data_IF_218143253181
#
_entry.id   IF_218143253181
#
_cell.length_a   1.000
_cell.length_b   1.000
_cell.length_c   1.000
_cell.angle_alpha   90.00
_cell.angle_beta   90.00
_cell.angle_gamma   90.00
#
_symmetry.space_group_name_H-M   'P 1'
#
loop_
_entity.id
_entity.type
_entity.pdbx_description
1 polymer ?
#
# COMPACT_ATOMS: atom_id res chain seq x y z
N UNK A 1 15.14 0.88 -84.42
CA UNK A 1 15.23 0.34 -82.96
C UNK A 1 15.87 -1.04 -83.72
N UNK A 2 16.93 -1.94 -83.04
CA UNK A 2 17.69 -2.56 -83.64
C UNK A 2 16.79 -3.93 -82.90
N UNK A 3 16.96 -4.92 -83.71
CA UNK A 3 16.82 -6.07 -82.46
C UNK A 3 17.15 -6.57 -81.43
N UNK A 4 18.15 -5.77 -81.17
CA UNK A 4 18.92 -6.00 -80.21
C UNK A 4 18.58 -5.37 -78.57
N UNK A 5 18.04 -3.98 -79.53
CA UNK A 5 17.55 -2.93 -78.24
C UNK A 5 15.96 -3.60 -77.76
N UNK A 6 15.21 -4.34 -78.74
CA UNK A 6 14.01 -4.65 -78.38
C UNK A 6 14.32 -5.97 -77.71
N UNK A 7 15.25 -6.73 -77.33
CA UNK A 7 15.32 -7.86 -76.38
C UNK A 7 16.23 -7.10 -75.26
N UNK A 8 16.83 -6.64 -75.32
CA UNK A 8 17.37 -5.66 -74.20
C UNK A 8 16.15 -5.33 -72.93
N UNK A 9 15.47 -4.11 -73.64
CA UNK A 9 14.25 -3.82 -73.22
C UNK A 9 13.29 -4.65 -72.35
N UNK A 10 12.99 -5.97 -73.02
CA UNK A 10 12.17 -7.10 -72.73
C UNK A 10 12.31 -7.85 -71.23
N UNK A 11 13.74 -7.60 -71.63
CA UNK A 11 14.98 -8.25 -70.27
C UNK A 11 14.56 -7.55 -69.28
N UNK A 12 14.93 -6.18 -69.23
CA UNK A 12 14.88 -5.04 -68.19
C UNK A 12 13.60 -4.93 -67.73
N UNK A 13 12.17 -5.41 -68.15
CA UNK A 13 10.98 -5.12 -67.70
C UNK A 13 10.85 -6.58 -66.87
N UNK A 14 11.09 -7.63 -67.62
CA UNK A 14 11.42 -8.90 -66.77
C UNK A 14 11.73 -8.93 -65.92
N UNK A 15 12.70 -8.43 -65.88
CA UNK A 15 13.79 -8.65 -64.48
C UNK A 15 12.68 -7.22 -63.35
N UNK A 16 12.64 -6.04 -63.95
CA UNK A 16 12.16 -5.41 -62.61
C UNK A 16 10.47 -6.31 -62.42
N UNK A 17 9.87 -6.59 -63.67
CA UNK A 17 8.80 -7.32 -62.91
C UNK A 17 8.81 -8.57 -61.97
N UNK A 18 9.77 -9.28 -62.03
CA UNK A 18 10.22 -10.18 -61.05
C UNK A 18 10.72 -9.40 -59.55
N UNK A 19 11.11 -8.74 -59.80
CA UNK A 19 11.69 -8.09 -58.61
C UNK A 19 10.63 -7.34 -57.96
N UNK A 20 9.82 -7.10 -58.28
CA UNK A 20 8.55 -6.44 -57.76
C UNK A 20 7.17 -7.79 -57.35
N UNK A 21 7.10 -8.64 -57.97
CA UNK A 21 6.69 -9.88 -57.15
C UNK A 21 7.14 -10.54 -56.28
N UNK A 22 8.76 -10.74 -56.22
CA UNK A 22 9.56 -10.58 -55.03
C UNK A 22 9.31 -9.92 -53.81
N UNK A 23 8.77 -8.77 -54.18
CA UNK A 23 8.72 -7.74 -53.32
C UNK A 23 7.67 -7.59 -52.93
N UNK A 24 6.30 -8.17 -53.08
CA UNK A 24 5.19 -8.33 -52.91
C UNK A 24 5.08 -9.85 -52.12
N UNK A 25 5.82 -10.23 -52.56
CA UNK A 25 5.96 -11.70 -51.76
C UNK A 25 6.70 -11.68 -50.56
N UNK A 26 7.59 -11.10 -50.55
CA UNK A 26 8.08 -10.86 -49.01
C UNK A 26 7.29 -9.87 -48.06
N UNK A 27 6.89 -8.96 -48.67
CA UNK A 27 5.84 -7.93 -47.81
C UNK A 27 4.46 -8.99 -47.71
N UNK A 28 4.33 -9.45 -47.61
CA UNK A 28 2.81 -10.88 -47.84
C UNK A 28 3.33 -11.30 -47.06
N UNK A 29 4.60 -12.08 -46.69
CA UNK A 29 5.07 -13.26 -46.22
C UNK A 29 5.51 -12.49 -44.87
N UNK A 30 5.74 -11.45 -44.32
CA UNK A 30 6.40 -10.21 -43.53
C UNK A 30 5.03 -10.40 -43.01
N UNK A 31 3.75 -9.66 -43.12
CA UNK A 31 2.61 -9.29 -43.15
C UNK A 31 2.01 -10.55 -42.28
N UNK A 32 1.57 -11.90 -43.06
CA UNK A 32 1.34 -13.25 -42.81
C UNK A 32 2.08 -13.40 -41.43
N UNK A 33 3.57 -13.46 -40.62
CA UNK A 33 4.24 -13.78 -40.00
C UNK A 33 3.76 -13.05 -38.91
N UNK A 34 3.39 -11.35 -38.91
CA UNK A 34 2.86 -10.47 -38.42
C UNK A 34 1.96 -10.61 -37.56
N UNK A 35 0.99 -10.93 -38.18
CA UNK A 35 -0.41 -11.04 -38.13
C UNK A 35 -0.84 -12.41 -37.21
N UNK A 36 -0.21 -13.34 -37.30
CA UNK A 36 0.45 -14.68 -36.74
C UNK A 36 1.03 -14.58 -35.39
N UNK A 37 2.10 -13.66 -35.11
CA UNK A 37 2.23 -12.99 -33.79
C UNK A 37 1.54 -12.37 -33.13
N UNK A 38 1.28 -11.02 -33.85
CA UNK A 38 -0.24 -10.56 -32.87
C UNK A 38 -1.24 -11.70 -31.91
N UNK A 39 -1.58 -12.68 -32.95
CA UNK A 39 -2.65 -13.17 -32.63
C UNK A 39 -2.28 -14.24 -31.56
N UNK A 40 -0.87 -14.90 -31.57
CA UNK A 40 -0.53 -15.45 -30.25
C UNK A 40 -0.41 -14.60 -29.19
N UNK A 41 0.09 -13.44 -29.35
CA UNK A 41 0.35 -12.63 -27.89
C UNK A 41 -1.32 -12.41 -27.76
N UNK A 42 -2.06 -11.93 -28.44
CA UNK A 42 -3.83 -12.11 -28.12
C UNK A 42 -4.16 -13.36 -26.98
N UNK A 43 -3.71 -14.23 -27.63
CA UNK A 43 -4.64 -15.56 -27.04
C UNK A 43 -3.73 -15.77 -25.73
N UNK A 44 -2.18 -15.15 -25.78
CA UNK A 44 -1.27 -15.56 -24.68
C UNK A 44 -2.13 -14.50 -23.27
N UNK A 45 -1.90 -13.24 -23.44
CA UNK A 45 -3.12 -12.17 -22.70
C UNK A 45 -4.53 -12.76 -22.27
N UNK A 46 -5.14 -13.10 -22.88
CA UNK A 46 -6.63 -13.72 -22.26
C UNK A 46 -5.70 -15.35 -22.10
N UNK A 47 -4.90 -15.85 -21.76
CA UNK A 47 -5.13 -17.11 -21.18
C UNK A 47 -5.34 -18.48 -22.30
N UNK A 48 -5.71 -18.23 -23.07
CA UNK A 48 -6.26 -19.33 -24.43
C UNK A 48 -5.34 -19.72 -25.40
N UNK A 49 -3.92 -19.56 -25.05
CA UNK A 49 -3.25 -19.62 -25.92
C UNK A 49 -2.63 -21.52 -25.91
N UNK A 50 -2.82 -21.90 -27.12
CA UNK A 50 -2.53 -23.36 -27.45
C UNK A 50 -1.84 -23.82 -28.80
N UNK A 51 -0.54 -24.61 -28.65
CA UNK A 51 0.23 -24.92 -29.41
C UNK A 51 -0.73 -25.68 -30.60
N UNK A 52 -0.20 -24.57 -31.60
CA UNK A 52 -1.11 -25.39 -33.19
C UNK A 52 -0.27 -25.75 -34.32
N UNK A 53 1.21 -25.96 -34.46
CA UNK A 53 1.95 -26.23 -35.13
C UNK A 53 2.68 -26.90 -34.33
N UNK A 54 3.03 -28.14 -35.15
CA UNK A 54 3.93 -29.60 -34.30
C UNK A 54 4.67 -29.75 -35.82
N UNK A 55 5.69 -28.99 -36.56
CA UNK A 55 6.68 -28.79 -37.25
C UNK A 55 7.89 -28.13 -37.44
N UNK A 56 8.71 -28.71 -37.71
CA UNK A 56 10.61 -28.13 -37.76
C UNK A 56 10.32 -26.90 -38.35
N UNK A 57 9.16 -26.00 -38.21
CA UNK A 57 9.86 -24.64 -38.45
C UNK A 57 10.27 -23.70 -37.34
N UNK A 58 10.78 -22.63 -37.81
CA UNK A 58 11.19 -21.62 -36.76
C UNK A 58 10.43 -21.21 -35.89
N UNK A 59 8.91 -21.08 -36.02
CA UNK A 59 7.60 -20.45 -35.70
C UNK A 59 7.11 -21.93 -34.63
N UNK A 60 7.03 -23.19 -35.13
CA UNK A 60 6.84 -24.14 -33.77
C UNK A 60 7.31 -23.70 -33.16
N UNK A 61 8.72 -23.77 -33.03
CA UNK A 61 10.14 -23.60 -32.06
C UNK A 61 9.35 -22.02 -30.99
N UNK A 62 9.14 -21.30 -31.44
CA UNK A 62 8.69 -19.52 -31.03
C UNK A 62 7.28 -20.47 -30.05
N UNK A 63 6.57 -20.79 -30.48
CA UNK A 63 5.22 -21.65 -29.89
C UNK A 63 5.70 -22.73 -29.38
N UNK A 64 6.26 -23.22 -28.87
CA UNK A 64 6.63 -24.37 -27.57
C UNK A 64 7.19 -23.29 -26.62
N UNK A 65 8.01 -22.78 -26.61
CA UNK A 65 9.12 -21.88 -25.66
C UNK A 65 7.74 -20.99 -25.24
N UNK A 66 6.93 -20.20 -26.13
CA UNK A 66 6.15 -19.34 -25.46
C UNK A 66 4.90 -19.90 -24.89
N UNK A 67 4.84 -21.36 -25.08
CA UNK A 67 3.91 -22.14 -24.44
C UNK A 67 4.31 -22.40 -22.93
N UNK A 68 5.49 -22.73 -23.39
CA UNK A 68 6.62 -23.38 -21.84
C UNK A 68 6.64 -22.07 -20.80
N UNK A 69 6.71 -21.19 -21.43
CA UNK A 69 7.00 -19.63 -20.54
C UNK A 69 5.82 -19.12 -19.78
N UNK A 70 4.76 -19.56 -20.77
CA UNK A 70 3.22 -19.23 -19.64
C UNK A 70 2.70 -20.61 -18.96
N UNK A 71 3.18 -21.37 -19.24
CA UNK A 71 2.86 -22.77 -18.41
C UNK A 71 3.68 -22.36 -17.03
N UNK A 72 5.43 -22.25 -16.78
CA UNK A 72 5.79 -21.68 -16.35
C UNK A 72 5.19 -20.65 -15.32
N UNK A 73 4.65 -19.31 -15.91
CA UNK A 73 4.54 -18.43 -15.65
C UNK A 73 3.00 -18.49 -15.24
N UNK A 74 2.07 -19.54 -14.98
CA UNK A 74 0.84 -19.59 -14.26
C UNK A 74 1.40 -20.85 -13.30
N UNK A 75 2.04 -21.66 -13.48
CA UNK A 75 2.30 -22.44 -11.97
C UNK A 75 3.15 -22.00 -11.10
N UNK A 76 4.02 -20.59 -11.50
CA UNK A 76 4.96 -19.65 -10.95
C UNK A 76 3.66 -18.50 -9.93
N UNK A 77 2.64 -18.15 -10.43
CA UNK A 77 1.73 -17.53 -9.76
C UNK A 77 0.39 -17.86 -9.13
N UNK A 78 0.12 -19.69 -9.57
CA UNK A 78 -0.79 -20.32 -8.69
C UNK A 78 0.24 -20.74 -7.13
N UNK A 79 1.83 -20.55 -7.61
CA UNK A 79 1.58 -21.12 -5.95
C UNK A 79 2.17 -20.17 -5.41
N UNK A 80 2.63 -18.85 -5.67
CA UNK A 80 2.48 -17.56 -4.94
C UNK A 80 1.53 -17.00 -4.10
N UNK A 81 -0.12 -17.56 -5.20
CA UNK A 81 -1.51 -17.53 -4.60
C UNK A 81 -1.48 -18.12 -3.50
N UNK A 82 -1.26 -19.56 -3.46
CA UNK A 82 -1.15 -20.84 -2.50
C UNK A 82 -0.27 -20.25 -0.85
N UNK A 83 0.87 -19.78 -1.61
CA UNK A 83 1.73 -19.43 -0.27
C UNK A 83 1.41 -18.13 0.26
N UNK A 84 1.14 -17.17 -0.67
CA UNK A 84 -0.55 -16.16 0.59
C UNK A 84 -1.69 -16.31 1.30
N UNK A 85 -2.26 -17.37 0.59
CA UNK A 85 -3.40 -17.72 0.91
C UNK A 85 -2.96 -18.87 2.00
N UNK A 86 -1.46 -19.74 2.52
CA UNK A 86 -1.27 -20.51 3.88
C UNK A 86 -0.90 -19.48 4.62
N UNK A 87 -0.18 -18.08 4.42
CA UNK A 87 -0.01 -16.53 5.38
C UNK A 87 -1.40 -16.18 6.10
N UNK A 88 -2.21 -15.96 4.76
CA UNK A 88 -3.40 -15.75 5.35
C UNK A 88 -4.04 -16.24 6.45
N UNK A 89 -4.04 -18.05 5.90
CA UNK A 89 -4.88 -18.55 7.33
C UNK A 89 -4.01 -18.68 8.70
N UNK A 90 -2.67 -18.31 8.12
CA UNK A 90 -1.71 -18.22 9.47
C UNK A 90 -1.64 -16.69 10.49
N UNK A 91 -1.84 -16.27 9.82
CA UNK A 91 -2.38 -14.98 10.33
C UNK A 91 -3.41 -14.65 10.88
N UNK A 92 -4.61 -15.30 10.49
CA UNK A 92 -6.20 -15.44 10.93
C UNK A 92 -6.47 -16.33 12.21
N UNK A 93 -5.35 -17.43 12.27
CA UNK A 93 -5.49 -18.40 13.15
C UNK A 93 -5.19 -17.76 14.75
N UNK A 94 -3.02 -17.26 14.06
CA UNK A 94 -2.73 -16.78 15.30
C UNK A 94 -3.45 -15.33 15.51
N UNK A 95 -3.95 -14.84 15.04
CA UNK A 95 -4.97 -13.75 15.50
C UNK A 95 -5.92 -14.31 16.62
N UNK A 96 -6.59 -15.05 16.25
CA UNK A 96 -7.88 -15.72 17.01
C UNK A 96 -6.90 -16.59 18.09
N UNK A 97 -6.15 -17.11 18.17
CA UNK A 97 -5.37 -17.99 19.21
C UNK A 97 -4.35 -17.39 20.44
N UNK A 98 -4.19 -16.04 19.72
CA UNK A 98 -3.48 -15.35 20.96
C UNK A 98 -4.52 -14.21 21.29
N UNK A 99 -5.20 -13.60 20.78
CA UNK A 99 -6.59 -13.38 21.34
C UNK A 99 -7.14 -13.26 22.67
N UNK A 100 -7.52 -14.68 22.45
CA UNK A 100 -8.24 -15.15 23.67
C UNK A 100 -7.34 -15.25 25.02
N UNK A 101 -6.32 -15.75 25.11
CA UNK A 101 -5.67 -15.73 26.13
C UNK A 101 -5.39 -14.79 26.76
N UNK A 102 -4.95 -13.55 25.71
CA UNK A 102 -4.45 -12.19 26.53
C UNK A 102 -6.17 -11.27 26.98
N UNK A 103 -6.95 -12.02 26.38
CA UNK A 103 -8.49 -11.27 26.94
C UNK A 103 -8.92 -12.01 28.35
N UNK A 104 -8.13 -13.15 28.35
CA UNK A 104 -8.59 -13.83 29.63
C UNK A 104 -7.89 -13.16 30.99
N UNK A 105 -6.36 -13.35 30.27
CA UNK A 105 -5.35 -12.40 31.16
C UNK A 105 -5.58 -11.17 31.67
N UNK A 106 -6.58 -10.52 30.84
CA UNK A 106 -6.91 -8.88 31.25
C UNK A 106 -8.14 -8.93 32.19
N UNK A 107 -9.00 -9.89 31.58
CA UNK A 107 -10.58 -10.37 32.50
C UNK A 107 -9.93 -10.96 33.79
N UNK A 108 -8.81 -11.62 34.53
CA UNK A 108 -8.43 -12.04 35.62
C UNK A 108 -7.28 -11.18 36.03
N UNK A 109 -6.68 -10.00 35.85
CA UNK A 109 -6.20 -8.51 36.69
C UNK A 109 -7.02 -7.30 36.48
N UNK A 110 -8.25 -7.40 35.75
CA UNK A 110 -9.44 -6.37 36.21
C UNK A 110 -10.17 -7.18 37.56
N UNK A 111 -10.31 -8.59 37.72
CA UNK A 111 -11.36 -9.04 38.65
C UNK A 111 -10.27 -9.33 40.04
N UNK A 112 -9.08 -9.35 39.71
CA UNK A 112 -8.29 -8.83 41.17
C UNK A 112 -7.75 -7.75 41.23
N UNK A 113 -8.15 -6.59 40.53
CA UNK A 113 -7.91 -5.40 40.46
C UNK A 113 -9.45 -4.28 41.16
N UNK A 114 -10.14 -5.45 41.00
CA UNK A 114 -11.60 -5.33 41.98
C UNK A 114 -11.79 -5.51 43.59
N UNK A 115 -10.49 -6.67 43.86
CA UNK A 115 -10.64 -6.88 45.74
C UNK A 115 -9.29 -5.80 46.58
N UNK A 116 -9.89 -6.15 47.39
CA UNK A 116 -8.86 -5.12 49.04
C UNK A 116 -8.01 -6.14 48.53
N UNK A 117 -6.55 -5.99 48.12
CA UNK A 117 -5.35 -5.93 47.68
C UNK A 117 -4.63 -5.04 48.29
N UNK A 118 -3.46 -6.09 49.14
CA UNK A 118 -2.14 -4.95 49.71
C UNK A 118 -1.65 -3.61 48.16
N UNK A 119 -1.22 -2.59 48.90
CA UNK A 119 -0.65 -1.78 47.89
C UNK A 119 0.36 -2.43 46.82
N UNK A 120 1.27 -3.21 47.44
CA UNK A 120 2.27 -3.86 46.61
C UNK A 120 1.65 -4.78 45.33
N UNK A 121 0.17 -5.75 45.87
CA UNK A 121 -0.21 -6.66 45.21
C UNK A 121 -1.33 -6.03 44.14
N UNK A 122 -1.66 -4.24 44.65
CA UNK A 122 -2.26 -3.79 43.58
C UNK A 122 -1.50 -2.92 42.53
N UNK A 123 -0.33 -2.90 42.86
CA UNK A 123 0.76 -2.26 42.18
C UNK A 123 1.62 -3.22 41.04
N UNK A 124 1.35 -4.22 41.50
CA UNK A 124 1.23 -5.32 40.15
C UNK A 124 0.49 -5.72 39.50
N UNK A 125 -0.67 -5.83 40.12
CA UNK A 125 -1.85 -6.35 39.05
C UNK A 125 -2.04 -5.10 37.75
N UNK A 126 -1.60 -3.74 38.28
CA UNK A 126 -1.61 -2.69 37.20
C UNK A 126 -0.79 -3.20 36.58
N UNK A 127 0.69 -3.33 36.69
CA UNK A 127 1.66 -3.31 35.86
C UNK A 127 1.50 -4.60 34.94
N UNK A 128 0.92 -5.78 36.16
CA UNK A 128 0.20 -6.98 34.47
C UNK A 128 -0.82 -6.06 33.48
N UNK A 129 -1.61 -5.37 33.77
CA UNK A 129 -3.05 -5.28 32.85
C UNK A 129 -1.95 -4.05 31.83
N UNK A 130 -1.02 -3.01 32.30
CA UNK A 130 -0.56 -2.17 31.04
C UNK A 130 -0.06 -3.06 30.40
N UNK A 131 0.58 -4.64 30.75
CA UNK A 131 1.63 -5.51 29.52
C UNK A 131 0.76 -5.83 28.81
N UNK A 132 -0.44 -6.77 29.43
CA UNK A 132 -0.93 -7.49 28.30
C UNK A 132 -1.82 -6.35 27.84
N UNK A 133 -2.00 -5.41 27.72
CA UNK A 133 -2.92 -4.50 27.10
C UNK A 133 -1.67 -3.89 26.02
N UNK A 134 -0.31 -3.99 26.49
CA UNK A 134 0.33 -3.82 25.25
C UNK A 134 0.78 -4.73 23.86
N UNK A 135 0.49 -6.17 24.95
CA UNK A 135 0.47 -7.19 24.16
C UNK A 135 -0.31 -7.63 23.44
N UNK A 136 -1.76 -7.27 23.82
CA UNK A 136 -2.80 -7.09 22.95
C UNK A 136 -2.67 -5.96 21.87
N UNK A 137 -2.12 -4.97 22.13
CA UNK A 137 -1.73 -3.89 20.68
C UNK A 137 -0.92 -4.41 19.73
N UNK A 138 0.36 -5.12 20.73
CA UNK A 138 1.15 -5.43 19.28
C UNK A 138 0.24 -6.56 18.22
N UNK A 139 0.11 -7.24 19.08
CA UNK A 139 -0.56 -8.38 18.33
C UNK A 139 -1.71 -7.99 16.93
N UNK A 140 -2.82 -6.98 17.32
CA UNK A 140 -3.61 -6.63 16.38
C UNK A 140 -3.09 -5.65 15.32
N UNK A 141 -1.68 -4.85 16.10
CA UNK A 141 -0.81 -3.91 14.90
C UNK A 141 -0.11 -4.99 13.96
N UNK A 142 0.37 -5.94 14.60
CA UNK A 142 1.11 -7.18 13.25
C UNK A 142 0.46 -7.58 12.74
N UNK A 143 -1.18 -7.98 13.22
CA UNK A 143 -1.74 -8.92 12.04
C UNK A 143 -2.37 -7.72 10.81
N UNK A 144 -2.60 -6.34 11.23
CA UNK A 144 -3.33 -5.47 10.26
C UNK A 144 -1.94 -5.23 9.43
N UNK A 145 -1.13 -5.09 10.19
CA UNK A 145 0.43 -5.17 9.14
C UNK A 145 0.75 -6.07 8.14
N UNK A 146 0.42 -7.34 9.08
CA UNK A 146 0.94 -8.13 7.53
C UNK A 146 -0.39 -8.54 6.50
N UNK A 147 -1.52 -8.50 7.05
CA UNK A 147 -2.68 -8.89 6.13
C UNK A 147 -2.48 -7.56 5.01
N UNK A 148 -1.85 -6.02 4.95
CA UNK A 148 -2.04 -5.37 4.57
C UNK A 148 -0.60 -5.63 3.56
N UNK A 149 0.59 -5.91 4.08
CA UNK A 149 1.66 -6.58 3.04
C UNK A 149 1.41 -7.91 1.91
N UNK A 150 1.08 -8.52 2.82
CA UNK A 150 0.33 -9.53 1.79
C UNK A 150 -0.78 -9.21 1.08
N UNK A 151 -1.33 -8.03 0.77
CA UNK A 151 -2.26 -8.13 0.00
C UNK A 151 -3.70 -8.66 0.25
N UNK A 152 -3.85 -8.98 1.36
CA UNK A 152 -5.09 -9.71 1.93
C UNK A 152 -6.08 -8.95 2.62
N UNK A 153 -5.67 -7.30 2.77
CA UNK A 153 -6.19 -6.56 3.19
C UNK A 153 -5.91 -5.78 1.57
N UNK A 154 -7.62 -5.54 1.04
CA UNK A 154 -7.49 -5.03 0.00
C UNK A 154 -8.56 -3.29 0.25
N UNK A 155 -7.54 -2.68 -0.49
CA UNK A 155 -7.65 -1.10 0.19
C UNK A 155 -8.71 -0.49 -1.27
N UNK A 156 -10.03 -0.21 -1.02
CA UNK A 156 -10.80 0.31 -2.32
C UNK A 156 -11.06 1.70 -2.18
N UNK A 157 -10.24 2.60 -2.50
CA UNK A 157 -9.81 4.09 -2.87
C UNK A 157 -11.14 4.05 -3.70
N UNK A 158 -11.60 5.25 -3.36
CA UNK A 158 -13.45 6.29 -3.68
C UNK A 158 -13.00 7.37 -4.09
N UNK A 159 -13.79 7.98 -4.90
CA UNK A 159 -14.00 9.74 -4.22
C UNK A 159 -14.91 10.02 -3.34
N UNK A 160 -14.30 10.17 -2.64
CA UNK A 160 -15.11 11.03 -0.99
C UNK A 160 -14.18 12.50 -0.50
N UNK A 161 -15.49 12.94 0.06
CA UNK A 161 -15.13 14.09 0.73
C UNK A 161 -14.15 13.63 1.91
N UNK A 162 -12.98 14.57 2.21
CA UNK A 162 -12.21 14.61 3.31
C UNK A 162 -12.89 15.62 4.66
N UNK A 163 -13.52 16.70 4.72
CA UNK A 163 -14.03 17.22 5.87
C UNK A 163 -14.77 16.33 6.97
N UNK A 164 -15.60 15.84 6.80
CA UNK A 164 -16.63 14.33 7.10
C UNK A 164 -15.19 13.33 8.03
N UNK A 165 -14.62 13.05 7.07
CA UNK A 165 -13.86 11.85 8.11
C UNK A 165 -12.63 12.79 8.86
N UNK A 166 -12.30 13.92 8.78
CA UNK A 166 -10.81 14.29 9.45
C UNK A 166 -11.67 14.83 10.56
N UNK A 167 -13.37 15.75 10.50
CA UNK A 167 -13.98 15.72 12.02
C UNK A 167 -13.97 14.75 12.63
N UNK A 168 -14.92 13.26 11.70
CA UNK A 168 -14.70 12.07 12.59
C UNK A 168 -13.85 11.78 13.44
N UNK A 169 -12.67 11.48 12.42
CA UNK A 169 -11.33 11.28 13.18
C UNK A 169 -11.00 12.31 14.51
N UNK A 170 -10.78 13.65 14.29
CA UNK A 170 -10.62 14.39 15.67
C UNK A 170 -11.61 14.49 16.64
N UNK A 171 -13.11 14.24 16.58
CA UNK A 171 -14.17 13.61 17.65
C UNK A 171 -13.41 12.53 18.51
N UNK A 172 -12.98 11.60 17.53
CA UNK A 172 -12.40 10.04 18.71
C UNK A 172 -11.45 10.86 19.66
N UNK A 173 -10.87 12.08 19.29
CA UNK A 173 -9.48 12.56 20.07
C UNK A 173 -10.05 13.34 21.37
N UNK A 174 -11.07 14.21 20.99
CA UNK A 174 -12.11 14.95 22.02
C UNK A 174 -11.52 14.71 23.58
N UNK A 175 -12.35 13.38 23.98
CA UNK A 175 -11.65 13.39 25.41
C UNK A 175 -10.42 13.10 25.62
N UNK A 176 -9.48 12.72 24.74
CA UNK A 176 -8.08 11.95 25.32
C UNK A 176 -6.86 13.98 25.12
N UNK A 177 -7.68 14.46 24.36
CA UNK A 177 -7.58 15.88 24.25
C UNK A 177 -7.23 17.18 25.80
N UNK A 178 -8.88 16.68 25.61
CA UNK A 178 -9.24 17.56 26.91
C UNK A 178 -8.80 17.27 28.57
N UNK A 179 -8.85 15.63 28.59
CA UNK A 179 -7.46 15.22 29.89
C UNK A 179 -6.13 15.80 29.48
N UNK A 180 -5.53 16.11 29.07
CA UNK A 180 -4.42 16.44 29.06
C UNK A 180 -4.58 18.20 28.15
N UNK A 181 -5.08 18.71 28.48
CA UNK A 181 -5.20 19.89 28.15
C UNK A 181 -4.70 20.98 26.72
N UNK A 182 -5.05 19.76 25.74
CA UNK A 182 -4.67 20.30 24.64
C UNK A 182 -5.59 20.91 23.54
N UNK A 183 -5.53 21.67 22.95
CA UNK A 183 -5.94 22.24 21.60
C UNK A 183 -6.02 21.51 20.60
N UNK A 184 -7.27 21.09 19.91
CA UNK A 184 -7.30 20.48 18.51
C UNK A 184 -8.10 21.54 17.98
N UNK A 185 -7.45 21.52 17.01
CA UNK A 185 -8.17 22.21 15.92
C UNK A 185 -7.96 21.87 14.76
N UNK A 186 -9.12 21.87 13.71
CA UNK A 186 -9.71 21.26 12.42
C UNK A 186 -9.78 22.10 11.95
N UNK A 187 -9.13 22.20 10.45
CA UNK A 187 -9.13 23.01 9.74
C UNK A 187 -9.37 21.55 8.09
N UNK A 188 -10.62 21.85 7.68
CA UNK A 188 -10.89 21.01 6.83
C UNK A 188 -11.81 21.79 5.54
N UNK A 189 -11.20 22.30 4.74
CA UNK A 189 -12.46 22.98 3.60
C UNK A 189 -12.59 22.12 2.91
N UNK A 190 -13.99 21.72 2.13
CA UNK A 190 -14.55 20.93 1.09
C UNK A 190 -13.76 21.02 0.10
N UNK A 191 -13.16 19.75 0.03
CA UNK A 191 -12.52 19.16 -0.67
C UNK A 191 -12.82 17.54 -1.06
N UNK A 192 -12.41 16.73 -2.32
CA UNK A 192 -12.36 16.02 -2.53
C UNK A 192 -11.47 15.01 -3.27
N UNK A 193 -11.14 14.09 -2.39
CA UNK A 193 -9.94 13.00 -3.02
C UNK A 193 -10.25 11.54 -3.25
N UNK A 194 -9.46 10.98 -3.86
CA UNK A 194 -9.36 9.08 -3.80
C UNK A 194 -9.06 8.64 -2.87
N UNK A 195 -9.70 8.33 -2.18
CA UNK A 195 -8.93 7.13 -0.70
C UNK A 195 -10.02 6.17 -0.20
N UNK A 196 -9.48 5.24 0.49
CA UNK A 196 -10.95 4.32 1.14
C UNK A 196 -10.36 5.04 2.86
N UNK A 197 -12.03 5.34 2.63
CA UNK A 197 -12.30 6.30 4.08
C UNK A 197 -12.00 5.35 5.29
N UNK A 198 -12.61 4.28 5.66
CA UNK A 198 -12.11 3.43 7.03
C UNK A 198 -10.58 3.63 6.78
N UNK A 199 -9.26 3.00 5.97
CA UNK A 199 -8.06 2.71 6.38
C UNK A 199 -7.96 4.59 6.05
N UNK A 200 -8.22 5.25 5.49
CA UNK A 200 -7.20 6.85 5.50
C UNK A 200 -7.44 7.18 6.78
N UNK A 201 -9.08 7.13 7.88
CA UNK A 201 -9.63 7.55 8.99
C UNK A 201 -8.49 6.60 9.54
N UNK A 202 -8.09 5.30 9.86
CA UNK A 202 -7.06 4.76 10.85
C UNK A 202 -5.87 5.52 10.54
N UNK A 203 -5.16 5.44 9.02
CA UNK A 203 -4.13 6.70 9.49
C UNK A 203 -4.11 7.54 9.69
N UNK A 204 -5.20 8.47 9.80
CA UNK A 204 -5.29 9.76 10.37
C UNK A 204 -5.10 9.91 11.91
N UNK A 205 -5.92 8.35 12.31
CA UNK A 205 -6.43 8.35 13.95
C UNK A 205 -5.05 8.14 14.78
N UNK A 206 -3.96 6.95 13.70
CA UNK A 206 -2.64 7.19 14.62
C UNK A 206 -1.48 8.28 13.79
N UNK A 207 -1.64 9.05 13.47
CA UNK A 207 -1.23 10.56 13.36
C UNK A 207 -1.52 11.22 14.62
N UNK A 208 -2.93 11.63 14.86
CA UNK A 208 -3.50 12.36 15.59
C UNK A 208 -3.13 11.17 17.10
N UNK A 209 -2.81 10.11 17.50
CA UNK A 209 -2.64 9.86 18.70
C UNK A 209 -1.26 9.92 19.16
N UNK A 210 -0.28 10.21 17.89
CA UNK A 210 1.46 10.37 17.85
C UNK A 210 1.33 12.09 18.69
N UNK A 211 0.75 12.70 17.73
CA UNK A 211 0.25 14.32 18.02
C UNK A 211 0.17 14.06 19.77
N UNK A 212 -1.24 13.68 19.97
CA UNK A 212 -1.82 13.53 21.53
C UNK A 212 -0.63 12.88 22.71
N UNK A 213 -0.14 12.17 22.08
CA UNK A 213 0.91 11.23 22.48
C UNK A 213 2.09 12.41 23.32
N UNK A 214 3.07 13.00 21.90
CA UNK A 214 3.86 13.77 22.36
C UNK A 214 4.04 15.13 22.64
N UNK A 215 2.76 15.74 22.49
CA UNK A 215 2.19 17.41 22.82
C UNK A 215 2.20 17.37 24.07
N UNK A 216 3.19 17.89 24.83
CA UNK A 216 2.98 18.28 26.38
C UNK A 216 1.67 19.41 26.49
N UNK A 217 1.40 18.92 28.12
CA UNK A 217 -0.13 19.60 28.53
C UNK A 217 0.03 20.88 28.34
N UNK A 218 -1.47 21.80 27.95
CA UNK A 218 -1.56 22.80 27.51
C UNK A 218 -0.51 23.28 25.52
N UNK A 219 0.16 21.85 25.07
CA UNK A 219 0.09 22.08 23.80
C UNK A 219 -0.85 22.71 22.73
N UNK A 220 -0.57 22.28 21.69
CA UNK A 220 -1.66 22.59 20.12
C UNK A 220 -1.54 21.46 19.74
N UNK A 221 -2.70 20.73 18.79
CA UNK A 221 -2.67 20.36 17.50
C UNK A 221 -3.49 20.88 16.08
N UNK A 222 -3.07 20.45 15.56
CA UNK A 222 -3.27 21.32 14.16
C UNK A 222 -3.97 20.33 13.08
N UNK A 223 -5.18 19.70 12.58
CA UNK A 223 -5.06 18.72 11.87
C UNK A 223 -6.02 19.41 10.69
N UNK A 224 -4.66 19.53 9.03
CA UNK A 224 -5.18 20.63 8.15
C UNK A 224 -5.54 20.15 7.00
N UNK A 225 -6.49 20.02 5.74
CA UNK A 225 -6.20 19.67 4.67
C UNK A 225 -6.45 20.71 3.87
N UNK A 226 -5.10 20.49 2.91
CA UNK A 226 -4.72 21.20 1.44
C UNK A 226 -5.03 20.77 0.50
N UNK A 227 -5.83 21.25 -0.69
CA UNK A 227 -5.83 21.19 -1.79
C UNK A 227 -5.05 21.59 -2.42
N UNK A 228 -3.80 20.50 -3.73
CA UNK A 228 -3.10 20.60 -4.55
C UNK A 228 -3.43 20.17 -5.70
N UNK A 229 -2.87 20.32 -6.80
CA UNK A 229 -3.06 20.29 -8.09
C UNK A 229 -3.24 18.72 -8.46
N UNK A 230 -2.77 17.77 -8.19
CA UNK A 230 -2.55 16.66 -8.48
C UNK A 230 -3.23 15.48 -7.15
N UNK A 231 -2.94 15.93 -6.13
CA UNK A 231 -3.12 15.73 -4.34
C UNK A 231 -3.94 16.57 -3.26
N UNK A 232 -4.72 16.10 -2.64
CA UNK A 232 -4.99 16.64 -1.52
C UNK A 232 -3.78 16.26 -0.46
N UNK A 233 -3.42 16.99 0.46
CA UNK A 233 -2.54 17.39 1.41
C UNK A 233 -3.29 17.10 2.73
N UNK A 234 -3.24 16.44 3.82
CA UNK A 234 -3.62 16.32 5.19
C UNK A 234 -2.65 16.66 5.85
N UNK A 235 -2.33 17.55 6.74
CA UNK A 235 -1.03 17.50 7.63
C UNK A 235 -1.72 17.47 9.00
N UNK A 236 -0.92 17.04 9.95
CA UNK A 236 -1.31 16.91 11.39
C UNK A 236 -0.37 17.40 12.18
N UNK A 237 -0.30 18.23 12.86
CA UNK A 237 0.88 19.42 13.20
C UNK A 237 0.87 19.47 14.69
N UNK A 238 1.91 19.48 15.41
CA UNK A 238 1.81 19.45 16.81
C UNK A 238 2.86 19.56 17.36
N UNK A 239 2.75 20.80 18.52
CA UNK A 239 3.82 21.57 19.52
C UNK A 239 4.32 20.76 20.28
N UNK A 240 4.69 19.57 20.06
CA UNK A 240 5.60 18.46 21.17
C UNK A 240 7.42 18.79 20.72
N UNK A 241 7.92 17.66 21.58
CA UNK A 241 9.21 17.88 21.27
C UNK A 241 10.29 17.81 20.16
N UNK A 242 9.77 17.12 18.74
CA UNK A 242 9.88 17.65 17.75
C UNK A 242 10.98 15.97 17.41
N UNK A 243 11.31 15.90 16.19
CA UNK A 243 11.79 14.49 15.83
C UNK A 243 13.39 15.10 15.19
N UNK A 244 14.56 14.76 15.97
CA UNK A 244 15.81 14.37 15.05
C UNK A 244 15.88 14.36 13.63
N UNK A 245 16.72 14.97 12.66
CA UNK A 245 16.34 14.85 11.17
C UNK A 245 17.25 13.51 10.85
N UNK A 246 18.34 12.96 12.56
CA UNK A 246 18.56 11.57 11.56
C UNK A 246 17.83 10.43 11.52
N UNK A 247 16.49 10.68 12.82
CA UNK A 247 15.41 9.81 13.07
C UNK A 247 14.14 9.79 11.66
N UNK A 248 13.89 11.17 11.26
CA UNK A 248 12.61 11.16 10.06
C UNK A 248 12.52 10.21 9.60
N UNK A 249 13.49 9.66 8.72
CA UNK A 249 13.07 8.62 8.20
C UNK A 249 13.24 7.10 8.95
N UNK A 250 13.47 7.04 9.91
CA UNK A 250 13.10 5.86 10.57
C UNK A 250 11.93 5.49 11.68
N UNK A 251 11.39 6.61 11.59
CA UNK A 251 10.28 6.80 12.56
C UNK A 251 8.77 5.65 11.59
N UNK A 252 9.02 5.84 10.19
CA UNK A 252 8.22 4.91 9.74
C UNK A 252 9.18 3.53 9.35
N UNK A 253 9.38 3.20 9.80
CA UNK A 253 9.93 1.48 10.47
C UNK A 253 9.33 0.61 11.11
N UNK A 254 9.09 -0.22 10.62
CA UNK A 254 8.46 -1.11 12.42
C UNK A 254 9.09 -1.30 13.43
N UNK A 255 8.57 -1.47 14.57
CA UNK A 255 8.76 -1.52 16.02
C UNK A 255 9.59 -0.01 15.80
N UNK A 256 10.22 0.97 15.51
CA UNK A 256 11.11 1.95 15.56
C UNK A 256 10.65 2.82 16.81
N UNK A 257 11.28 3.58 17.47
CA UNK A 257 10.60 4.40 18.84
C UNK A 257 12.28 4.91 18.96
N UNK A 258 12.10 6.34 18.63
CA UNK A 258 13.14 7.20 19.37
C UNK A 258 13.39 7.06 21.22
N UNK A 259 14.62 7.22 20.84
CA UNK A 259 15.14 6.60 22.59
C UNK A 259 14.71 7.96 23.55
N UNK A 260 14.38 9.33 23.08
CA UNK A 260 13.64 10.06 24.19
C UNK A 260 12.27 10.08 23.89
N UNK A 261 11.24 8.21 23.53
CA UNK A 261 10.20 8.59 23.04
C UNK A 261 9.75 7.37 23.85
N UNK A 262 10.68 6.78 24.46
CA UNK A 262 10.89 5.68 25.53
C UNK A 262 9.77 5.06 26.13
N UNK A 263 9.59 6.34 26.90
CA UNK A 263 8.63 6.09 28.15
C UNK A 263 7.62 6.32 27.93
N UNK A 264 7.18 7.01 26.36
CA UNK A 264 5.70 7.00 26.17
C UNK A 264 4.87 5.62 25.78
N UNK A 265 3.76 5.28 25.63
CA UNK A 265 3.10 4.04 25.35
C UNK A 265 2.62 3.82 24.09
N UNK A 266 3.26 2.62 23.08
CA UNK A 266 2.92 2.39 22.28
C UNK A 266 3.95 1.32 21.21
N UNK A 267 3.75 0.72 20.68
CA UNK A 267 4.58 -0.39 19.79
C UNK A 267 5.83 0.13 18.73
N UNK A 268 5.27 1.44 18.28
CA UNK A 268 6.35 1.61 16.97
C UNK A 268 5.54 1.54 15.29
N UNK A 269 4.48 0.60 15.35
CA UNK A 269 3.81 0.26 14.41
C UNK A 269 2.48 1.13 13.67
N UNK A 270 2.31 1.78 14.42
CA UNK A 270 1.19 2.71 13.97
C UNK A 270 1.65 3.72 12.25
N UNK A 271 2.79 4.50 12.75
CA UNK A 271 3.07 5.08 11.70
C UNK A 271 4.35 4.35 10.41
N UNK A 272 4.19 3.31 10.25
CA UNK A 272 4.77 2.37 9.62
C UNK A 272 3.11 1.56 8.90
N UNK A 273 2.44 1.52 9.71
CA UNK A 273 0.59 1.11 9.12
C UNK A 273 0.20 2.72 8.25
N UNK A 274 0.11 3.68 9.25
CA UNK A 274 -0.02 5.15 8.48
C UNK A 274 0.59 4.84 6.51
N UNK A 275 1.78 4.56 6.91
CA UNK A 275 2.87 4.66 5.54
C UNK A 275 2.06 3.62 4.24
N UNK A 276 2.13 2.55 4.61
CA UNK A 276 1.25 1.29 3.94
C UNK A 276 0.13 1.73 3.45
N UNK A 277 -0.88 1.77 4.51
CA UNK A 277 -2.34 2.11 4.01
C UNK A 277 -1.89 3.20 2.69
N UNK A 278 -1.62 4.61 2.86
CA UNK A 278 -1.28 6.18 2.55
C UNK A 278 -0.63 5.52 0.83
N UNK A 279 0.30 4.48 0.74
CA UNK A 279 1.21 4.06 -0.50
C UNK A 279 0.18 3.12 -1.22
N UNK A 280 -0.44 2.45 -0.54
CA UNK A 280 -1.60 1.17 -1.50
C UNK A 280 -3.19 2.31 -2.10
N UNK A 281 -3.02 3.35 -2.12
CA UNK A 281 -3.52 4.16 -1.94
C UNK A 281 -3.65 4.91 -3.32
N UNK A 282 -1.87 5.09 -3.86
CA UNK A 282 -1.15 5.55 -4.56
C UNK A 282 -0.78 7.07 -4.06
N UNK A 283 -0.93 7.12 -3.09
CA UNK A 283 0.16 8.84 -1.90
C UNK A 283 1.19 8.33 -1.35
N UNK A 284 1.67 9.11 -0.40
CA UNK A 284 2.96 8.99 0.11
C UNK A 284 2.85 10.14 1.22
N UNK A 285 3.29 9.74 2.39
CA UNK A 285 3.52 10.07 3.82
C UNK A 285 4.84 10.60 4.07
N UNK A 286 5.32 11.85 4.57
CA UNK A 286 6.48 12.87 4.99
C UNK A 286 6.35 13.40 6.74
N UNK A 287 7.12 13.39 6.70
CA UNK A 287 6.92 14.13 7.77
C UNK A 287 8.31 15.40 8.14
N UNK A 288 7.80 16.19 8.66
CA UNK A 288 8.80 17.60 8.59
C UNK A 288 8.83 17.66 10.10
N UNK A 289 10.25 18.24 10.82
CA UNK A 289 9.93 18.36 12.24
C UNK A 289 11.31 19.04 12.54
N UNK A 290 11.59 19.81 13.72
CA UNK A 290 12.45 20.08 13.92
C UNK A 290 12.68 20.16 15.82
N UNK A 291 13.77 19.58 16.51
CA UNK A 291 13.73 19.45 17.97
C UNK A 291 13.12 20.50 18.42
N UNK A 292 12.37 20.70 19.44
CA UNK A 292 11.88 21.92 20.19
C UNK A 292 10.87 22.21 19.22
N UNK A 293 10.45 22.36 18.11
CA UNK A 293 9.17 23.19 17.60
C UNK A 293 8.27 21.88 16.97
N UNK A 294 8.40 20.96 17.47
CA UNK A 294 6.74 19.74 16.89
C UNK A 294 7.66 19.32 15.82
N UNK A 295 6.56 18.60 15.51
CA UNK A 295 6.71 17.79 14.29
C UNK A 295 5.39 18.14 13.22
N UNK A 296 5.55 17.95 12.19
CA UNK A 296 4.38 17.65 11.29
C UNK A 296 4.05 16.56 10.31
N UNK A 297 3.17 15.58 10.21
CA UNK A 297 3.02 14.42 9.62
C UNK A 297 2.28 14.54 8.32
N UNK A 298 2.65 14.72 7.14
CA UNK A 298 1.89 15.04 5.60
C UNK A 298 1.67 14.09 5.33
N UNK A 299 0.33 13.61 5.01
CA UNK A 299 -0.63 12.50 4.04
C UNK A 299 -0.60 13.55 2.73
N UNK A 300 -0.84 12.94 1.60
CA UNK A 300 -0.59 13.24 0.04
C UNK A 300 -1.78 11.85 -0.05
N UNK A 301 -2.88 12.41 -0.08
CA UNK A 301 -3.50 11.31 -1.26
C UNK A 301 -4.11 11.79 -2.86
N UNK A 302 -4.31 11.00 -3.90
CA UNK A 302 -4.42 11.59 -5.15
C UNK A 302 -5.84 12.25 -4.92
N UNK A 303 -6.07 13.44 -5.64
CA UNK A 303 -6.91 14.14 -5.51
C UNK A 303 -8.05 13.81 -6.81
N UNK A 304 -9.45 13.86 -6.43
CA UNK A 304 -10.04 12.97 -8.05
C UNK A 304 -10.26 14.74 -9.07
N UNK A 305 -9.59 13.85 -10.36
CA UNK A 305 -9.57 14.77 -11.39
C UNK A 305 -10.93 14.48 -12.24
N UNK A 306 -11.07 15.71 -12.20
CA UNK A 306 -12.59 15.85 -13.34
C UNK A 306 -12.02 16.07 -14.80
N UNK A 307 -11.60 14.18 -15.06
CA UNK A 307 -11.49 14.39 -16.61
C UNK A 307 -13.01 14.58 -17.16
#
# INVERSE_FOLDING_TARGET
MTAREELLIGAALLAVLAALVLAAWGRWRTRRVMLRLERMLEEAIRGTFTETSFDESLFSAVETQLAHYLAASAVSARNLQEEKNKIKSLIADISHQTKTPITNVLLYAQLLGEQDLPEESRALVTALEGQAEKLQSLIEALVKTSRLETGILELHPRPGLLGPMLEDAAAQFAPKTAAKELTLRVIAPEMRAVFDAKWTEEAVCNLLDNAVKYTPAGGSITLEAIAYELFCRIDVTDTGPGIPEAEQARVFQRFYRSAAASEAEGVGIGLYLSRQIVQGQGGYLKVFSRPGYGAKFSMYLPRETNL
#
